data_IF_689640246489
#
_entry.id   IF_689640246489
#
_cell.length_a   1.000
_cell.length_b   1.000
_cell.length_c   1.000
_cell.angle_alpha   90.00
_cell.angle_beta   90.00
_cell.angle_gamma   90.00
#
_symmetry.space_group_name_H-M   'P 1'
#
loop_
_entity.id
_entity.type
_entity.pdbx_description
1 polymer ?
#
# COMPACT_ATOMS: atom_id res chain seq x y z
N UNK A 1 -1.42 -35.85 -13.99
CA UNK A 1 -1.82 -34.26 -13.83
C UNK A 1 -0.11 -34.25 -12.88
N UNK A 2 0.44 -33.76 -13.91
CA UNK A 2 1.66 -32.51 -12.86
C UNK A 2 1.54 -31.41 -12.86
N UNK A 3 1.11 -30.58 -13.09
CA UNK A 3 0.67 -29.69 -13.34
C UNK A 3 0.20 -29.12 -11.69
N UNK A 4 -1.07 -29.57 -11.84
CA UNK A 4 -1.83 -29.16 -10.92
C UNK A 4 -1.22 -29.42 -9.28
N UNK A 5 -0.38 -30.74 -8.83
CA UNK A 5 0.68 -30.74 -7.91
C UNK A 5 1.87 -29.58 -7.71
N UNK A 6 1.79 -29.04 -8.73
CA UNK A 6 2.67 -27.51 -8.58
C UNK A 6 2.22 -26.32 -8.07
N UNK A 7 0.71 -27.01 -7.76
CA UNK A 7 -0.04 -25.26 -7.33
C UNK A 7 -1.36 -25.31 -8.46
N UNK A 8 -1.71 -24.07 -8.16
CA UNK A 8 -3.24 -23.26 -8.83
C UNK A 8 -2.70 -23.08 -10.61
N UNK A 9 -3.43 -23.65 -11.50
CA UNK A 9 -3.48 -23.55 -13.07
C UNK A 9 -4.65 -22.66 -13.49
N UNK A 10 -3.86 -21.38 -14.39
CA UNK A 10 -4.76 -20.71 -14.67
C UNK A 10 -5.94 -21.15 -15.90
N UNK A 11 -7.11 -21.05 -15.40
CA UNK A 11 -8.51 -21.10 -16.11
C UNK A 11 -8.81 -22.90 -15.89
N UNK A 12 -8.51 -23.76 -15.08
CA UNK A 12 -8.87 -24.88 -14.04
C UNK A 12 -9.13 -24.39 -13.05
N UNK A 13 -10.66 -24.54 -12.17
CA UNK A 13 -11.07 -24.34 -10.95
C UNK A 13 -11.40 -25.95 -10.76
N UNK A 14 -10.86 -26.79 -9.32
CA UNK A 14 -11.06 -28.22 -8.85
C UNK A 14 -11.62 -27.65 -7.63
N UNK A 15 -12.74 -28.72 -7.15
CA UNK A 15 -13.27 -28.41 -5.90
C UNK A 15 -12.58 -28.48 -4.42
N UNK A 16 -11.77 -28.99 -4.57
CA UNK A 16 -10.51 -29.01 -3.65
C UNK A 16 -9.86 -27.61 -3.24
N UNK A 17 -9.67 -26.74 -4.47
CA UNK A 17 -8.86 -25.31 -4.75
C UNK A 17 -9.56 -24.05 -4.53
N UNK A 18 -10.90 -24.48 -4.27
CA UNK A 18 -11.91 -23.74 -4.18
C UNK A 18 -11.95 -23.28 -2.78
N UNK A 19 -11.69 -24.96 -2.22
CA UNK A 19 -12.40 -24.63 -0.50
C UNK A 19 -10.73 -24.40 0.26
N UNK A 20 -9.45 -24.89 -0.54
CA UNK A 20 -8.48 -23.88 0.08
C UNK A 20 -8.51 -22.80 -0.25
N UNK A 21 -8.77 -22.00 -1.09
CA UNK A 21 -9.11 -20.40 -1.73
C UNK A 21 -9.56 -20.09 -0.72
N UNK A 22 -11.05 -20.35 -0.09
CA UNK A 22 -11.86 -19.98 1.02
C UNK A 22 -11.54 -20.01 2.52
N UNK A 23 -10.51 -21.61 3.11
CA UNK A 23 -9.85 -21.58 4.00
C UNK A 23 -9.02 -20.28 3.83
N UNK A 24 -7.93 -19.98 2.96
CA UNK A 24 -7.02 -18.67 3.12
C UNK A 24 -7.79 -17.18 2.91
N UNK A 25 -8.39 -17.10 2.07
CA UNK A 25 -9.23 -15.79 2.28
C UNK A 25 -10.61 -15.35 2.69
N UNK A 26 -10.71 -16.70 3.91
CA UNK A 26 -11.63 -16.32 5.26
C UNK A 26 -10.65 -16.46 6.73
N UNK A 27 -9.51 -15.97 6.59
CA UNK A 27 -8.14 -15.90 7.31
C UNK A 27 -8.38 -14.92 7.95
N UNK A 28 -8.73 -14.84 9.38
CA UNK A 28 -8.61 -13.74 10.49
C UNK A 28 -7.74 -13.93 11.22
N UNK A 29 -6.58 -12.66 11.52
CA UNK A 29 -5.39 -13.00 12.66
C UNK A 29 -5.95 -12.57 13.76
N UNK A 30 -5.49 -13.16 14.79
CA UNK A 30 -6.34 -13.05 16.37
C UNK A 30 -5.75 -11.65 16.60
N UNK A 31 -4.79 -10.60 16.41
CA UNK A 31 -4.78 -9.64 16.41
C UNK A 31 -4.73 -8.55 15.57
N UNK A 32 -5.84 -7.66 15.05
CA UNK A 32 -6.37 -6.84 14.25
C UNK A 32 -4.73 -5.73 13.54
N UNK A 33 -4.68 -5.38 12.65
CA UNK A 33 -3.54 -4.49 12.19
C UNK A 33 -4.02 -3.24 12.60
N UNK A 34 -5.57 -3.29 12.85
CA UNK A 34 -6.46 -1.75 13.35
C UNK A 34 -6.33 -2.18 14.73
N UNK A 35 -5.65 -2.58 15.32
CA UNK A 35 -6.06 -2.58 16.66
C UNK A 35 -4.97 -1.40 16.93
N UNK A 36 -5.64 -0.25 17.61
CA UNK A 36 -4.55 1.04 18.04
C UNK A 36 -4.24 0.94 19.55
N UNK A 37 -4.85 -0.35 19.94
CA UNK A 37 -4.57 -0.60 21.78
C UNK A 37 -2.50 -0.72 21.75
N UNK A 38 -2.04 -1.46 20.89
CA UNK A 38 -0.66 -2.18 20.74
C UNK A 38 0.20 -0.71 20.58
N UNK A 39 0.07 0.20 19.56
CA UNK A 39 1.03 1.02 18.99
C UNK A 39 0.70 2.51 18.83
N UNK A 40 -0.95 2.92 19.37
CA UNK A 40 -0.94 4.43 19.41
C UNK A 40 -1.45 4.65 17.77
N UNK A 41 -1.95 5.82 17.47
CA UNK A 41 -2.12 6.16 15.86
C UNK A 41 -1.02 7.45 15.80
N UNK A 42 -0.27 7.39 14.80
CA UNK A 42 0.31 8.64 14.40
C UNK A 42 -0.67 9.31 13.30
N UNK A 43 -0.30 10.29 13.89
CA UNK A 43 -1.17 11.38 12.86
C UNK A 43 -0.74 12.56 12.82
N UNK A 44 -0.98 13.60 11.56
CA UNK A 44 -0.33 14.94 11.20
C UNK A 44 -1.37 15.84 11.98
N UNK A 45 -0.23 17.15 11.99
CA UNK A 45 -1.43 18.43 12.92
C UNK A 45 -2.52 18.35 12.30
N UNK A 46 -2.91 18.39 10.93
CA UNK A 46 -4.52 18.93 10.33
C UNK A 46 -5.60 17.92 10.80
N UNK A 47 -4.95 16.97 10.84
CA UNK A 47 -6.03 15.27 11.09
C UNK A 47 -6.02 15.49 12.27
N UNK A 48 -5.19 15.64 13.60
CA UNK A 48 -5.62 16.13 14.65
C UNK A 48 -6.95 16.94 14.86
N UNK A 49 -6.47 18.46 13.99
CA UNK A 49 -7.41 19.23 14.49
C UNK A 49 -9.09 19.08 13.64
N UNK A 50 -8.88 17.90 12.64
CA UNK A 50 -10.04 17.47 12.36
C UNK A 50 -10.90 16.56 13.15
N UNK A 51 -10.12 15.59 13.96
CA UNK A 51 -10.19 14.96 15.16
C UNK A 51 -11.22 15.55 16.38
N UNK A 52 -10.62 17.08 16.42
CA UNK A 52 -10.85 17.82 17.57
C UNK A 52 -12.22 18.74 17.47
N UNK A 53 -12.71 19.06 15.54
CA UNK A 53 -13.74 19.68 15.05
C UNK A 53 -14.89 18.49 14.96
N UNK A 54 -14.74 16.99 14.94
CA UNK A 54 -15.32 16.09 14.94
C UNK A 54 -15.63 15.57 16.27
N UNK A 55 -15.71 16.54 17.45
CA UNK A 55 -15.15 15.63 18.76
C UNK A 55 -15.11 14.44 19.21
N UNK A 56 -14.09 13.66 18.72
CA UNK A 56 -13.61 12.45 18.77
C UNK A 56 -12.30 12.67 19.81
N UNK A 57 -12.32 11.99 21.08
CA UNK A 57 -11.39 11.30 21.93
C UNK A 57 -10.99 10.49 21.67
N UNK A 58 -9.59 10.49 21.02
CA UNK A 58 -9.00 9.53 20.90
C UNK A 58 -7.46 9.74 20.74
N UNK A 59 -6.77 8.76 21.79
CA UNK A 59 -5.11 8.38 21.77
C UNK A 59 -4.34 8.33 20.84
N UNK A 60 -4.11 9.78 20.49
CA UNK A 60 -3.23 9.74 18.83
C UNK A 60 -1.42 10.53 19.60
N UNK A 61 -0.56 10.48 18.66
CA UNK A 61 0.40 11.19 18.46
C UNK A 61 0.85 11.61 17.39
N UNK A 62 0.81 13.22 17.26
CA UNK A 62 1.74 13.81 16.22
C UNK A 62 3.10 13.55 16.04
N UNK A 63 2.73 13.42 14.29
CA UNK A 63 3.73 13.14 13.29
C UNK A 63 4.23 14.64 12.56
N UNK A 64 5.57 15.29 12.36
CA UNK A 64 5.34 16.20 11.20
C UNK A 64 6.15 15.07 9.77
N UNK A 65 4.82 15.76 9.10
CA UNK A 65 5.48 14.61 8.02
C UNK A 65 6.47 15.47 7.16
N UNK A 66 7.80 14.39 6.71
CA UNK A 66 8.89 14.78 6.14
C UNK A 66 8.58 14.70 4.93
N UNK A 67 8.49 16.22 4.14
CA UNK A 67 8.31 16.48 2.89
C UNK A 67 9.30 16.52 1.99
N UNK A 68 9.90 15.02 2.04
CA UNK A 68 10.85 14.70 1.08
C UNK A 68 10.15 15.08 -0.47
N UNK A 69 10.09 16.47 -0.85
CA UNK A 69 10.07 16.44 -2.20
C UNK A 69 11.24 15.55 -3.20
N UNK A 70 10.66 14.75 -3.62
CA UNK A 70 11.88 14.08 -4.85
C UNK A 70 12.58 15.04 -5.30
N UNK A 71 13.38 15.30 -5.34
CA UNK A 71 13.88 15.92 -6.49
C UNK A 71 14.24 15.88 -7.89
N UNK A 72 13.58 16.11 -8.52
CA UNK A 72 13.18 15.96 -9.90
C UNK A 72 14.24 15.42 -10.45
N UNK A 73 14.59 14.04 -10.72
CA UNK A 73 16.09 13.79 -11.52
C UNK A 73 16.59 14.53 -12.42
N UNK A 74 17.77 15.26 -12.73
CA UNK A 74 18.07 16.49 -13.25
C UNK A 74 17.95 15.81 -15.07
N UNK A 75 17.17 16.58 -15.23
CA UNK A 75 16.21 16.16 -16.96
C UNK A 75 17.64 16.05 -17.50
N UNK A 76 17.59 14.33 -17.95
CA UNK A 76 18.43 13.89 -18.63
C UNK A 76 18.79 14.85 -19.95
N UNK A 77 20.02 15.44 -20.19
CA UNK A 77 20.39 16.54 -21.19
C UNK A 77 20.20 15.49 -22.17
N UNK A 78 18.93 16.30 -23.31
CA UNK A 78 18.88 15.32 -24.40
C UNK A 78 20.26 15.41 -25.25
N UNK A 79 21.21 14.35 -25.48
CA UNK A 79 22.05 14.36 -26.02
C UNK A 79 21.88 15.19 -27.48
N UNK A 80 22.85 15.77 -27.60
CA UNK A 80 22.66 17.24 -29.18
C UNK A 80 22.72 15.88 -29.99
N UNK A 81 21.24 15.83 -30.95
CA UNK A 81 21.61 15.09 -32.30
C UNK A 81 22.08 15.91 -33.13
N UNK A 82 23.39 15.86 -34.03
CA UNK A 82 23.61 16.79 -34.99
C UNK A 82 22.91 16.45 -36.31
N UNK A 83 21.98 17.76 -36.68
CA UNK A 83 21.07 18.14 -37.62
C UNK A 83 19.96 18.36 -36.84
N UNK A 84 19.49 18.23 -36.06
CA UNK A 84 17.99 18.90 -35.46
C UNK A 84 17.38 20.34 -36.03
N UNK A 85 18.22 20.82 -36.25
CA UNK A 85 18.15 22.68 -36.69
C UNK A 85 18.13 23.08 -38.30
N UNK A 86 17.68 21.90 -38.87
CA UNK A 86 17.71 22.41 -40.49
C UNK A 86 15.97 21.97 -40.64
N UNK A 87 15.61 23.32 -41.05
CA UNK A 87 14.57 24.23 -41.04
C UNK A 87 14.94 25.58 -41.40
#
# INVERSE_FOLDING_TARGET
>A
MKRIQKGPVRGISFKLQEEERERKDNYVPEVSALDTSVGGLEVDGDTKALLDALNFDIPVTVVNPILAAPERAPRRERRTVPGAART
#
